data_IF_621327623355
#
_entry.id   IF_621327623355
#
_cell.length_a   1.000
_cell.length_b   1.000
_cell.length_c   1.000
_cell.angle_alpha   90.00
_cell.angle_beta   90.00
_cell.angle_gamma   90.00
#
_symmetry.space_group_name_H-M   'P 1'
#
loop_
_entity.id
_entity.type
_entity.pdbx_description
1 polymer ?
#
# COMPACT_ATOMS: atom_id res chain seq x y z
N UNK A 1 13.10 55.38 -42.26
CA UNK A 1 11.42 55.62 -41.68
C UNK A 1 10.82 54.38 -42.31
N UNK A 2 9.93 54.02 -41.32
CA UNK A 2 8.81 52.74 -40.92
C UNK A 2 9.55 51.66 -40.51
N UNK A 3 9.10 51.34 -39.19
CA UNK A 3 8.21 51.13 -38.33
C UNK A 3 7.60 49.78 -38.57
N UNK A 4 7.72 48.80 -37.46
CA UNK A 4 7.31 47.30 -37.10
C UNK A 4 5.54 47.67 -37.45
N UNK A 5 4.62 45.92 -37.55
CA UNK A 5 5.49 45.25 -36.15
C UNK A 5 4.98 43.34 -35.97
N UNK A 6 5.24 42.65 -35.37
CA UNK A 6 4.96 41.74 -34.78
C UNK A 6 3.86 40.60 -35.62
N UNK A 7 3.74 39.74 -35.45
CA UNK A 7 2.80 38.43 -35.18
C UNK A 7 3.61 37.05 -34.49
N UNK A 8 3.25 37.22 -33.17
CA UNK A 8 3.14 36.31 -32.33
C UNK A 8 3.13 34.54 -32.78
N UNK A 9 4.38 33.92 -32.84
CA UNK A 9 4.00 32.64 -32.94
C UNK A 9 3.26 31.32 -31.78
N UNK A 10 2.04 31.53 -31.87
CA UNK A 10 1.07 31.19 -30.55
C UNK A 10 1.28 29.01 -30.81
N UNK A 11 1.99 28.82 -29.09
CA UNK A 11 1.99 27.83 -29.07
C UNK A 11 0.60 26.27 -29.59
N UNK A 12 1.36 25.38 -30.25
CA UNK A 12 0.71 24.40 -30.74
C UNK A 12 0.94 22.76 -29.70
N UNK A 13 0.37 22.99 -28.53
CA UNK A 13 1.09 21.36 -28.12
C UNK A 13 -0.30 21.03 -27.41
N UNK A 14 -0.91 19.77 -28.67
CA UNK A 14 -1.69 18.98 -28.39
C UNK A 14 -2.11 18.48 -26.94
N UNK A 15 -3.40 19.06 -26.17
CA UNK A 15 -3.77 17.90 -25.13
C UNK A 15 -4.32 16.93 -25.44
N UNK A 16 -4.18 15.58 -24.95
CA UNK A 16 -4.86 14.61 -24.68
C UNK A 16 -6.14 14.41 -24.17
N UNK A 17 -7.17 14.10 -24.84
CA UNK A 17 -8.60 14.01 -24.47
C UNK A 17 -8.40 13.33 -22.70
N UNK A 18 -9.11 14.18 -21.96
CA UNK A 18 -9.52 14.08 -20.93
C UNK A 18 -10.64 12.62 -20.59
N UNK A 19 -10.66 11.68 -21.01
CA UNK A 19 -11.85 10.21 -20.28
C UNK A 19 -12.05 10.60 -19.10
N UNK A 20 -13.71 10.60 -19.65
CA UNK A 20 -14.70 11.13 -18.58
C UNK A 20 -15.05 10.15 -17.56
N UNK A 21 -14.45 9.86 -16.44
CA UNK A 21 -14.71 9.26 -15.11
C UNK A 21 -15.82 9.59 -14.93
N UNK A 22 -17.06 8.68 -15.12
CA UNK A 22 -18.66 8.70 -14.78
C UNK A 22 -18.18 7.90 -13.20
N UNK A 23 -17.93 8.57 -12.04
CA UNK A 23 -18.09 7.78 -10.90
C UNK A 23 -19.55 7.42 -10.80
N UNK A 24 -20.52 6.15 -10.51
CA UNK A 24 -21.44 6.17 -9.72
C UNK A 24 -21.52 6.60 -8.31
N UNK A 25 -22.45 7.95 -8.44
CA UNK A 25 -22.75 8.55 -7.17
C UNK A 25 -23.81 7.80 -6.13
N UNK A 26 -22.60 6.93 -5.33
CA UNK A 26 -23.07 6.09 -4.28
C UNK A 26 -24.29 7.61 -3.47
N UNK A 27 -25.48 7.18 -3.87
CA UNK A 27 -26.58 7.41 -2.86
C UNK A 27 -26.64 7.50 -1.36
N UNK A 28 -26.53 8.52 -0.79
CA UNK A 28 -26.38 8.51 0.88
C UNK A 28 -27.67 8.06 1.37
N UNK A 29 -27.04 7.02 2.48
CA UNK A 29 -28.46 6.30 3.02
C UNK A 29 -29.14 7.27 3.75
N UNK A 30 -30.82 7.47 3.46
CA UNK A 30 -31.56 8.31 4.36
C UNK A 30 -31.96 7.23 5.53
N UNK A 31 -31.40 8.46 6.34
CA UNK A 31 -31.62 7.40 7.96
C UNK A 31 -32.66 7.43 8.14
N UNK A 32 -33.40 6.07 8.57
CA UNK A 32 -33.89 5.08 9.05
C UNK A 32 -33.79 5.10 10.91
N UNK A 33 -34.96 6.08 11.34
CA UNK A 33 -34.78 6.27 12.55
C UNK A 33 -36.11 5.11 13.25
N UNK A 34 -35.08 4.09 13.33
CA UNK A 34 -35.91 2.53 14.24
C UNK A 34 -34.72 1.72 14.70
N UNK A 35 -33.69 2.19 14.72
CA UNK A 35 -32.70 0.80 14.66
C UNK A 35 -31.47 1.21 15.54
N UNK A 36 -31.82 2.40 16.39
CA UNK A 36 -30.60 3.11 17.10
C UNK A 36 -30.06 3.00 18.22
N UNK A 37 -31.02 1.51 19.01
CA UNK A 37 -30.77 0.90 20.22
C UNK A 37 -30.44 -0.04 19.93
N UNK A 38 -29.61 -0.62 19.46
CA UNK A 38 -28.56 -2.31 19.44
C UNK A 38 -27.23 -1.64 19.53
N UNK A 39 -26.68 -2.16 21.00
CA UNK A 39 -25.37 -2.03 21.49
C UNK A 39 -24.89 -2.41 20.02
N UNK A 40 -23.61 -2.36 19.81
CA UNK A 40 -22.91 -1.75 18.59
C UNK A 40 -22.12 -3.28 18.95
N UNK A 41 -22.54 -4.72 17.93
CA UNK A 41 -21.68 -5.59 18.43
C UNK A 41 -20.54 -5.53 18.38
N UNK A 42 -19.42 -5.84 19.62
CA UNK A 42 -18.44 -5.78 20.63
C UNK A 42 -17.80 -6.14 19.26
N UNK A 43 -16.64 -5.19 18.68
CA UNK A 43 -15.78 -5.16 17.85
C UNK A 43 -14.71 -6.68 17.85
N UNK A 44 -14.72 -7.33 16.95
CA UNK A 44 -14.03 -8.50 17.14
C UNK A 44 -13.03 -8.45 17.81
N UNK A 45 -12.44 -8.47 18.30
CA UNK A 45 -10.90 -8.57 19.00
C UNK A 45 -9.79 -9.51 18.05
N UNK A 46 -9.86 -9.05 17.12
CA UNK A 46 -8.92 -9.80 16.40
C UNK A 46 -7.69 -9.70 16.52
N UNK A 47 -6.62 -10.15 17.44
CA UNK A 47 -5.44 -10.49 17.69
C UNK A 47 -4.52 -10.87 17.11
N UNK A 48 -3.60 -10.29 16.04
CA UNK A 48 -2.65 -11.18 15.36
C UNK A 48 -1.82 -12.04 16.04
N UNK A 49 -1.67 -12.94 15.72
CA UNK A 49 -0.80 -13.86 16.66
C UNK A 49 0.67 -13.78 16.30
N UNK A 50 1.21 -12.66 16.05
CA UNK A 50 2.27 -12.43 15.67
C UNK A 50 2.91 -12.11 16.88
N UNK A 51 3.98 -12.34 17.06
CA UNK A 51 5.28 -11.83 17.48
C UNK A 51 5.92 -10.43 17.61
N UNK A 52 5.33 -9.53 18.75
CA UNK A 52 6.23 -8.23 18.72
C UNK A 52 7.62 -7.92 19.36
N UNK A 53 7.96 -9.16 19.29
CA UNK A 53 9.82 -9.29 19.70
C UNK A 53 10.30 -9.28 18.09
N UNK A 54 9.69 -10.15 17.66
CA UNK A 54 10.11 -9.94 15.96
C UNK A 54 9.77 -9.39 15.39
N UNK A 55 10.97 -8.14 15.22
CA UNK A 55 10.83 -6.63 13.89
C UNK A 55 11.92 -6.85 13.24
N UNK A 56 11.93 -5.99 12.67
CA UNK A 56 12.76 -6.24 11.39
C UNK A 56 14.21 -4.90 11.44
N UNK A 57 14.13 -4.58 13.24
CA UNK A 57 14.96 -3.67 13.85
C UNK A 57 15.81 -4.45 14.81
N UNK A 58 14.97 -5.57 15.42
CA UNK A 58 15.71 -6.81 16.09
C UNK A 58 16.63 -7.77 14.93
N UNK A 59 16.23 -7.36 13.67
CA UNK A 59 16.81 -8.85 12.73
C UNK A 59 18.46 -8.12 12.59
N UNK A 60 19.09 -9.30 12.72
CA UNK A 60 20.85 -9.21 12.07
C UNK A 60 20.87 -9.58 10.88
N UNK A 61 21.19 -8.51 10.22
CA UNK A 61 21.32 -8.62 8.55
C UNK A 61 22.49 -9.49 8.15
N UNK A 62 23.09 -9.99 7.88
CA UNK A 62 24.45 -10.62 7.15
C UNK A 62 24.30 -10.76 5.92
N UNK A 63 25.24 -11.54 4.66
CA UNK A 63 25.17 -11.82 3.62
C UNK A 63 24.69 -12.97 3.08
N UNK A 64 24.19 -14.02 3.75
CA UNK A 64 23.38 -15.43 3.55
C UNK A 64 21.69 -14.92 4.11
N UNK A 65 21.25 -13.65 4.57
CA UNK A 65 20.25 -13.30 5.01
C UNK A 65 19.63 -12.17 4.53
N UNK A 66 20.15 -11.80 3.91
CA UNK A 66 20.07 -9.97 3.27
C UNK A 66 19.31 -9.96 2.32
N UNK A 67 18.91 -10.76 1.34
CA UNK A 67 17.77 -11.05 0.13
C UNK A 67 16.58 -11.00 0.73
N UNK A 68 16.41 -12.46 1.69
CA UNK A 68 15.28 -12.71 2.35
C UNK A 68 14.84 -11.53 3.34
N UNK A 69 15.49 -11.00 4.07
CA UNK A 69 15.16 -9.63 4.81
C UNK A 69 14.56 -8.35 4.06
N UNK A 70 15.14 -7.93 2.81
CA UNK A 70 15.15 -7.43 1.74
C UNK A 70 14.02 -7.75 1.14
N UNK A 71 13.46 -8.76 0.98
CA UNK A 71 12.07 -8.94 -0.10
C UNK A 71 11.03 -9.18 1.25
N UNK A 72 11.39 -9.83 2.24
CA UNK A 72 10.35 -9.22 3.31
C UNK A 72 10.12 -8.01 3.71
N UNK A 73 10.91 -7.12 3.45
CA UNK A 73 10.78 -5.42 3.79
C UNK A 73 9.71 -4.88 2.72
N UNK A 74 9.85 -5.49 1.70
CA UNK A 74 9.23 -5.00 -0.01
C UNK A 74 8.28 -5.27 0.31
N UNK A 75 7.55 -6.51 0.97
CA UNK A 75 6.15 -6.88 1.00
C UNK A 75 5.28 -6.13 2.01
N UNK A 76 6.42 -5.56 3.28
CA UNK A 76 5.56 -5.29 4.42
C UNK A 76 5.44 -3.85 4.13
N UNK A 77 6.34 -2.72 3.25
CA UNK A 77 6.19 -1.38 3.44
C UNK A 77 5.27 -1.48 2.02
N UNK A 78 4.98 -2.52 1.09
CA UNK A 78 4.06 -2.55 -0.37
C UNK A 78 3.36 -3.76 -0.41
N UNK A 79 2.07 -4.27 0.96
CA UNK A 79 1.33 -5.16 0.90
C UNK A 79 0.78 -5.65 -0.67
N UNK A 80 0.83 -6.82 -1.14
CA UNK A 80 0.11 -7.05 -2.34
C UNK A 80 0.70 -6.72 -3.97
N UNK A 81 1.64 -6.03 -3.60
CA UNK A 81 2.70 -5.45 -4.44
C UNK A 81 3.98 -6.54 -5.35
N UNK A 82 4.76 -5.83 -5.35
CA UNK A 82 6.06 -6.81 -5.74
C UNK A 82 6.35 -8.25 -4.63
N UNK A 83 6.53 -9.32 -5.18
CA UNK A 83 7.17 -10.59 -4.18
C UNK A 83 5.63 -11.13 -3.54
N UNK A 84 4.54 -10.45 -4.44
CA UNK A 84 3.51 -11.79 -3.74
C UNK A 84 3.14 -12.89 -4.78
N UNK A 85 3.36 -14.34 -4.32
CA UNK A 85 3.61 -14.77 -2.78
C UNK A 85 4.69 -14.79 -2.08
N UNK A 86 5.67 -14.25 -1.11
CA UNK A 86 6.64 -14.40 -0.30
C UNK A 86 6.86 -15.70 0.00
N UNK A 87 7.98 -16.59 -0.59
CA UNK A 87 8.41 -17.70 -0.12
C UNK A 87 9.41 -17.75 0.68
N UNK A 88 9.85 -17.93 1.92
CA UNK A 88 11.32 -18.39 2.45
C UNK A 88 11.73 -19.66 2.76
N UNK A 89 12.60 -20.04 1.93
CA UNK A 89 13.50 -20.77 2.62
C UNK A 89 14.50 -21.19 3.13
N UNK A 90 15.27 -22.53 3.46
CA UNK A 90 16.57 -22.60 3.65
C UNK A 90 16.84 -23.30 5.39
N UNK A 91 17.67 -23.54 5.68
CA UNK A 91 17.66 -24.08 6.83
C UNK A 91 17.61 -23.94 8.35
N UNK A 92 17.58 -24.66 9.39
CA UNK A 92 17.49 -23.93 10.50
C UNK A 92 18.29 -22.93 11.29
N UNK A 93 17.29 -21.49 12.24
CA UNK A 93 18.53 -20.77 12.58
C UNK A 93 18.68 -19.59 11.43
N UNK A 94 18.12 -19.67 10.56
CA UNK A 94 18.44 -18.93 9.25
C UNK A 94 17.16 -17.35 9.25
N UNK A 95 16.55 -17.06 10.87
CA UNK A 95 15.42 -16.41 10.58
C UNK A 95 14.09 -16.26 9.89
N UNK A 96 14.06 -17.08 9.09
CA UNK A 96 12.49 -17.77 8.60
C UNK A 96 11.13 -17.44 9.23
N UNK A 97 11.08 -17.94 10.69
CA UNK A 97 9.90 -17.43 11.24
C UNK A 97 9.90 -15.99 11.93
N UNK A 98 11.65 -15.53 12.16
CA UNK A 98 11.79 -14.16 12.55
C UNK A 98 10.71 -12.94 11.68
N UNK A 99 11.42 -13.12 10.02
CA UNK A 99 11.04 -12.52 8.98
C UNK A 99 9.76 -12.58 8.77
N UNK A 100 8.66 -13.75 8.69
CA UNK A 100 7.47 -13.85 8.88
C UNK A 100 6.76 -12.94 9.79
N UNK A 101 7.03 -13.31 11.15
CA UNK A 101 6.13 -12.47 11.93
C UNK A 101 6.91 -11.01 11.80
N UNK A 102 7.94 -10.80 11.04
CA UNK A 102 8.22 -9.01 11.36
C UNK A 102 7.49 -8.14 10.38
N UNK A 103 6.79 -9.30 9.15
CA UNK A 103 6.18 -8.84 7.92
C UNK A 103 4.57 -8.71 8.44
N UNK A 104 4.19 -8.88 9.53
CA UNK A 104 2.86 -8.79 10.27
C UNK A 104 2.57 -8.23 11.26
#
# INVERSE_FOLDING_TARGET
>A
MTQTPQAAVTSNVAAPAQVAQTQPQRAAPSTRSGWDNVPAPAEPTYRSNVNVKHTFDNFVEGKSNQLARAAARQVADNPGGAYNPLFLYGGTGLGKTHLLHAVG
#
